data_IF_053064660342
#
_entry.id   IF_053064660342
#
_cell.length_a   1.000
_cell.length_b   1.000
_cell.length_c   1.000
_cell.angle_alpha   90.00
_cell.angle_beta   90.00
_cell.angle_gamma   90.00
#
_symmetry.space_group_name_H-M   'P 1'
#
loop_
_entity.id
_entity.type
_entity.pdbx_description
1 polymer ?
#
# COMPACT_ATOMS: atom_id res chain seq x y z
N UNK A 1 -72.58 -31.81 25.31
CA UNK A 1 -73.61 -30.70 25.23
C UNK A 1 -72.68 -29.56 24.71
N UNK A 2 -73.68 -28.85 23.82
CA UNK A 2 -73.10 -27.65 22.39
C UNK A 2 -71.69 -27.29 22.64
N UNK A 3 -70.88 -27.62 20.56
CA UNK A 3 -71.16 -26.61 19.46
C UNK A 3 -71.24 -25.43 19.43
N UNK A 4 -69.86 -24.73 19.07
CA UNK A 4 -70.12 -23.40 18.40
C UNK A 4 -68.50 -23.11 17.59
N UNK A 5 -68.03 -23.71 16.90
CA UNK A 5 -68.40 -22.88 15.34
C UNK A 5 -66.66 -21.93 14.97
N UNK A 6 -66.12 -22.66 13.66
CA UNK A 6 -64.71 -22.11 13.24
C UNK A 6 -64.63 -20.77 12.19
N UNK A 7 -63.67 -20.43 12.72
CA UNK A 7 -63.21 -19.08 11.64
C UNK A 7 -61.55 -19.29 11.46
N UNK A 8 -61.09 -20.07 10.29
CA UNK A 8 -60.51 -19.49 8.81
C UNK A 8 -59.65 -18.00 9.12
N UNK A 9 -59.00 -18.65 8.77
CA UNK A 9 -57.63 -17.70 7.47
C UNK A 9 -56.02 -18.37 7.66
N UNK A 10 -55.77 -18.87 6.52
CA UNK A 10 -55.17 -19.10 5.94
C UNK A 10 -54.20 -17.76 4.95
N UNK A 11 -53.06 -18.07 4.92
CA UNK A 11 -52.14 -16.80 3.75
C UNK A 11 -51.25 -16.28 4.82
N UNK A 12 -50.43 -16.63 4.99
CA UNK A 12 -49.14 -15.72 4.27
C UNK A 12 -47.25 -16.30 4.01
N UNK A 13 -47.26 -16.41 2.45
CA UNK A 13 -46.28 -17.18 1.95
C UNK A 13 -45.26 -16.12 1.49
N UNK A 14 -44.39 -15.92 2.16
CA UNK A 14 -42.88 -15.63 1.08
C UNK A 14 -41.80 -15.99 1.31
N UNK A 15 -41.34 -17.27 0.67
CA UNK A 15 -40.49 -16.99 -0.65
C UNK A 15 -39.14 -16.56 -0.40
N UNK A 16 -38.33 -17.19 -0.55
CA UNK A 16 -37.32 -17.24 -1.26
C UNK A 16 -35.98 -16.29 -1.63
N UNK A 17 -34.96 -16.39 -0.94
CA UNK A 17 -33.62 -16.55 -1.65
C UNK A 17 -32.77 -17.37 -1.12
N UNK A 18 -32.40 -18.00 -2.16
CA UNK A 18 -30.91 -18.80 -2.08
C UNK A 18 -30.08 -17.60 -2.80
N UNK A 19 -28.57 -17.54 -2.41
CA UNK A 19 -27.60 -16.85 -2.48
C UNK A 19 -26.47 -17.05 -2.22
N UNK A 20 -25.81 -18.70 -2.88
CA UNK A 20 -24.40 -18.89 -2.67
C UNK A 20 -23.42 -17.70 -3.53
N UNK A 21 -22.17 -17.72 -2.54
CA UNK A 21 -21.37 -16.43 -2.90
C UNK A 21 -20.17 -17.32 -2.22
N UNK A 22 -19.18 -18.37 -2.84
CA UNK A 22 -18.50 -17.81 -4.67
C UNK A 22 -17.02 -17.68 -3.59
N UNK A 23 -15.95 -18.41 -3.09
CA UNK A 23 -14.64 -18.34 -2.96
C UNK A 23 -14.79 -18.09 -4.69
N UNK A 24 -13.91 -16.72 -5.21
CA UNK A 24 -12.37 -17.57 -5.07
C UNK A 24 -11.85 -15.44 -4.68
N UNK A 25 -11.22 -15.15 -4.27
CA UNK A 25 -9.84 -14.18 -3.98
C UNK A 25 -8.98 -14.69 -4.49
N UNK A 26 -8.40 -14.80 -5.76
CA UNK A 26 -7.10 -15.07 -6.37
C UNK A 26 -6.54 -13.76 -6.21
N UNK A 27 -5.89 -13.19 -5.58
CA UNK A 27 -5.32 -12.34 -5.79
C UNK A 27 -4.06 -12.87 -7.05
N UNK A 28 -5.00 -11.89 -7.70
CA UNK A 28 -3.76 -11.83 -9.31
C UNK A 28 -2.63 -10.45 -8.98
N UNK A 29 -1.45 -11.29 -8.81
CA UNK A 29 -0.61 -10.29 -9.37
C UNK A 29 -0.42 -10.03 -10.55
N UNK A 30 -1.20 -9.51 -11.38
CA UNK A 30 -1.26 -9.49 -12.31
C UNK A 30 -0.47 -7.64 -12.42
N UNK A 31 0.78 -7.57 -12.51
CA UNK A 31 1.18 -7.48 -13.97
C UNK A 31 1.86 -5.88 -13.76
N UNK A 32 2.99 -5.53 -14.61
CA UNK A 32 4.03 -6.17 -15.13
C UNK A 32 5.33 -5.54 -14.98
N UNK A 33 6.52 -6.08 -15.23
CA UNK A 33 7.24 -5.77 -16.22
C UNK A 33 8.43 -4.53 -16.34
N UNK A 34 9.95 -4.58 -16.39
CA UNK A 34 10.46 -3.62 -16.11
C UNK A 34 10.84 -2.66 -16.60
N UNK A 35 11.08 -1.70 -16.95
CA UNK A 35 12.05 -0.80 -17.74
C UNK A 35 12.74 0.44 -16.56
N UNK A 36 14.23 0.40 -16.95
CA UNK A 36 15.00 0.60 -17.80
C UNK A 36 15.22 2.69 -17.23
N UNK A 37 16.56 2.63 -16.64
CA UNK A 37 17.02 3.73 -16.64
C UNK A 37 17.14 5.03 -17.38
N UNK A 38 17.62 5.68 -16.59
CA UNK A 38 18.35 7.11 -17.58
C UNK A 38 18.08 8.60 -16.28
N UNK A 39 19.15 9.28 -15.68
CA UNK A 39 19.79 9.62 -15.21
C UNK A 39 19.50 11.37 -14.82
N UNK A 40 20.43 11.99 -14.24
CA UNK A 40 20.25 13.33 -13.39
C UNK A 40 19.07 13.62 -12.47
N UNK A 41 19.56 13.96 -11.08
CA UNK A 41 20.96 14.33 -10.87
C UNK A 41 20.37 15.36 -9.50
N UNK A 42 21.09 15.05 -8.27
CA UNK A 42 21.60 15.93 -7.72
C UNK A 42 21.80 15.70 -6.07
N UNK A 43 23.21 15.20 -6.21
CA UNK A 43 23.89 14.48 -4.98
C UNK A 43 23.75 14.93 -4.17
N UNK A 44 22.54 14.86 -3.16
CA UNK A 44 22.31 15.39 -1.39
C UNK A 44 23.65 15.18 -0.63
N UNK A 45 23.82 14.02 -0.84
CA UNK A 45 24.93 13.39 0.11
C UNK A 45 25.90 12.28 -0.60
N UNK A 46 26.80 12.32 -0.57
CA UNK A 46 28.07 11.29 -1.20
C UNK A 46 27.58 9.27 -0.63
N UNK A 47 26.66 9.48 0.71
CA UNK A 47 26.24 8.35 0.86
C UNK A 47 25.49 7.51 0.23
N UNK A 48 24.10 8.03 -0.08
CA UNK A 48 23.12 7.65 -1.16
C UNK A 48 22.98 7.77 -2.72
N UNK A 49 24.21 8.03 -3.04
CA UNK A 49 23.81 8.44 -4.64
C UNK A 49 22.89 7.53 -5.39
N UNK A 50 22.35 8.73 -5.94
CA UNK A 50 20.86 8.15 -6.87
C UNK A 50 20.69 9.60 -7.67
N UNK A 51 21.53 9.20 -8.91
CA UNK A 51 21.39 10.12 -10.21
C UNK A 51 19.80 10.29 -10.59
N UNK A 52 18.95 9.83 -10.60
CA UNK A 52 17.83 9.47 -11.27
C UNK A 52 16.59 10.37 -10.82
N UNK A 53 15.34 10.21 -11.28
CA UNK A 53 14.19 11.11 -11.04
C UNK A 53 13.49 10.74 -9.66
N UNK A 54 12.83 11.60 -8.96
CA UNK A 54 12.49 11.27 -7.91
C UNK A 54 10.40 10.96 -8.00
N UNK A 55 10.03 10.02 -8.76
CA UNK A 55 8.66 9.73 -9.01
C UNK A 55 8.42 9.36 -7.54
N UNK A 56 6.67 8.90 -7.87
CA UNK A 56 5.96 8.73 -6.65
C UNK A 56 6.42 6.94 -6.30
N UNK A 57 6.50 6.29 -5.57
CA UNK A 57 6.80 5.18 -5.63
C UNK A 57 5.90 4.27 -3.73
N UNK A 58 5.85 3.49 -4.13
CA UNK A 58 5.06 3.04 -2.78
C UNK A 58 5.04 1.18 -3.16
N UNK A 59 4.38 0.52 -1.89
CA UNK A 59 4.50 -0.84 -1.53
C UNK A 59 4.23 -1.63 -3.15
N UNK A 60 5.45 -2.62 -2.79
CA UNK A 60 5.18 -3.43 -4.27
C UNK A 60 5.87 -2.77 -5.74
N UNK A 61 6.23 -1.30 -5.33
CA UNK A 61 7.19 -0.98 -6.30
C UNK A 61 9.06 -1.28 -6.22
N UNK A 62 9.93 -1.55 -7.19
CA UNK A 62 10.76 -1.80 -7.11
C UNK A 62 12.13 -1.28 -7.64
N UNK A 63 13.27 -1.16 -7.48
CA UNK A 63 14.11 -0.81 -8.23
C UNK A 63 15.46 0.21 -7.52
N UNK A 64 16.67 1.14 -8.49
CA UNK A 64 16.96 1.66 -7.48
C UNK A 64 16.39 3.21 -7.04
N UNK A 65 15.10 3.73 -7.21
CA UNK A 65 14.77 4.74 -6.38
C UNK A 65 14.23 4.16 -5.68
N UNK A 66 13.64 3.26 -5.09
CA UNK A 66 13.48 2.54 -4.04
C UNK A 66 14.74 2.20 -2.92
N UNK A 67 15.63 1.68 -3.62
CA UNK A 67 17.07 1.38 -3.05
C UNK A 67 17.56 2.74 -2.24
N UNK A 68 17.34 3.49 -3.16
CA UNK A 68 17.28 5.04 -2.54
C UNK A 68 16.68 5.90 -1.54
N UNK A 69 15.42 5.47 -1.58
CA UNK A 69 14.94 5.94 -0.42
C UNK A 69 15.05 5.02 1.17
N UNK A 70 15.14 3.91 0.44
CA UNK A 70 15.53 2.97 1.72
C UNK A 70 17.15 3.45 2.29
N UNK A 71 18.24 3.98 1.24
CA UNK A 71 19.38 4.61 1.69
C UNK A 71 18.89 5.67 2.80
N UNK A 72 18.21 6.58 2.36
CA UNK A 72 17.92 7.31 2.98
C UNK A 72 17.26 7.32 4.39
N UNK A 73 16.08 6.32 4.66
CA UNK A 73 15.66 6.21 5.37
C UNK A 73 16.57 5.12 6.46
N UNK A 74 17.58 4.53 5.67
CA UNK A 74 18.72 3.75 6.96
C UNK A 74 19.24 4.94 7.63
N UNK A 75 20.42 5.81 6.49
CA UNK A 75 21.42 6.29 6.64
C UNK A 75 21.74 7.99 7.10
N UNK A 76 20.42 8.29 6.79
CA UNK A 76 20.02 10.11 7.23
C UNK A 76 18.79 9.85 8.02
N UNK A 77 17.55 9.14 8.01
CA UNK A 77 16.91 9.33 9.52
C UNK A 77 17.11 7.90 10.25
N UNK A 78 18.49 7.10 10.28
CA UNK A 78 18.79 6.39 11.31
C UNK A 78 17.43 4.99 11.41
N UNK A 79 16.98 4.71 10.58
CA UNK A 79 15.90 3.07 10.65
C UNK A 79 17.15 2.08 10.29
N UNK A 80 17.65 1.49 10.94
CA UNK A 80 18.35 0.82 10.67
C UNK A 80 17.53 -0.35 10.49
N UNK A 81 16.90 -0.87 10.77
CA UNK A 81 16.22 -2.24 10.47
C UNK A 81 15.70 -1.97 8.68
N UNK A 82 15.69 -1.15 8.04
CA UNK A 82 15.66 -0.84 6.74
C UNK A 82 16.67 -1.67 5.96
N UNK A 83 16.44 -2.19 5.23
CA UNK A 83 16.95 -3.15 4.20
C UNK A 83 17.09 -1.90 3.40
N UNK A 84 18.45 -2.16 2.06
CA UNK A 84 18.56 -1.54 0.99
C UNK A 84 18.97 -2.06 0.16
N UNK A 85 17.76 -3.20 -0.36
CA UNK A 85 17.14 -4.54 -1.52
C UNK A 85 16.28 -3.88 -2.36
N UNK A 86 16.22 -2.39 -2.68
CA UNK A 86 15.50 -1.99 -3.77
C UNK A 86 14.10 -2.38 -3.78
N UNK A 87 13.49 -3.03 -2.90
CA UNK A 87 12.12 -3.34 -2.76
C UNK A 87 11.34 -2.64 -1.45
N UNK A 88 10.30 -2.26 -2.62
CA UNK A 88 9.06 -1.63 -1.31
C UNK A 88 7.87 -2.78 -0.76
N UNK A 89 8.78 -2.72 0.47
CA UNK A 89 8.31 -3.91 1.37
C UNK A 89 7.68 -3.14 2.49
N UNK A 90 6.47 -4.25 3.62
CA UNK A 90 5.70 -3.77 4.95
C UNK A 90 7.20 -2.77 5.11
N UNK A 91 8.39 -3.69 6.03
CA UNK A 91 9.55 -2.64 6.43
C UNK A 91 9.79 -0.84 5.92
N UNK A 92 9.84 -1.08 4.68
CA UNK A 92 9.60 0.21 3.80
C UNK A 92 8.61 0.90 4.34
N UNK A 93 7.40 0.58 4.02
CA UNK A 93 6.01 1.34 3.69
C UNK A 93 6.39 1.55 5.50
N UNK A 94 6.58 1.16 6.92
CA UNK A 94 6.40 1.53 7.98
C UNK A 94 7.49 2.48 8.00
N UNK A 95 8.30 2.43 8.25
CA UNK A 95 9.30 3.51 8.33
C UNK A 95 9.07 4.78 7.29
N UNK A 96 8.98 5.11 5.76
CA UNK A 96 8.30 5.96 5.00
C UNK A 96 7.35 6.87 6.30
N UNK A 97 6.21 6.49 6.69
CA UNK A 97 4.77 6.70 7.42
C UNK A 97 5.69 7.60 8.79
N UNK A 98 6.82 6.75 9.62
CA UNK A 98 6.97 7.54 10.33
C UNK A 98 7.99 8.34 9.75
N UNK A 99 8.94 9.06 9.03
CA UNK A 99 9.31 10.23 8.38
C UNK A 99 8.43 11.21 7.66
N UNK A 100 6.88 10.73 7.20
CA UNK A 100 6.13 11.43 6.92
C UNK A 100 5.51 12.41 8.34
N UNK A 101 5.24 11.42 9.54
CA UNK A 101 5.15 11.67 10.77
C UNK A 101 5.88 12.68 11.07
N UNK A 102 7.25 12.71 11.32
CA UNK A 102 8.10 13.14 11.57
C UNK A 102 7.72 14.84 10.86
N UNK A 103 7.75 14.57 9.50
CA UNK A 103 7.40 15.73 8.45
C UNK A 103 6.60 16.56 9.00
N UNK A 104 5.37 16.37 9.70
CA UNK A 104 3.81 16.59 9.36
C UNK A 104 3.29 16.69 8.57
N UNK A 105 3.81 15.44 7.65
CA UNK A 105 2.53 15.33 6.56
C UNK A 105 1.78 14.29 6.69
N UNK A 106 0.78 13.87 5.65
CA UNK A 106 0.04 12.94 5.40
C UNK A 106 0.74 11.33 5.60
N UNK A 107 0.46 9.86 6.88
CA UNK A 107 1.08 9.07 6.78
C UNK A 107 0.54 8.24 5.79
N UNK A 108 0.69 8.48 4.23
CA UNK A 108 -0.27 7.25 3.51
C UNK A 108 0.90 6.07 3.17
N UNK A 109 2.30 6.17 3.26
CA UNK A 109 3.16 5.54 3.01
C UNK A 109 3.48 5.42 1.82
N UNK A 110 3.32 6.55 0.91
CA UNK A 110 3.72 6.51 -0.27
C UNK A 110 4.83 7.73 -0.57
N UNK A 111 5.56 7.83 -0.97
CA UNK A 111 6.89 8.28 -0.97
C UNK A 111 6.75 9.68 -2.44
N UNK A 112 5.56 10.33 -2.28
CA UNK A 112 5.79 10.91 -3.73
C UNK A 112 6.64 12.33 -3.47
N UNK A 113 6.36 13.25 -3.98
CA UNK A 113 7.54 14.72 -3.64
C UNK A 113 7.44 15.36 -3.04
N UNK A 114 6.51 15.88 -1.91
CA UNK A 114 6.82 16.03 -0.63
C UNK A 114 7.49 15.32 0.48
N UNK A 115 7.33 13.98 0.59
CA UNK A 115 8.31 12.70 0.87
C UNK A 115 9.93 12.66 0.95
N UNK A 116 10.05 12.34 -0.89
CA UNK A 116 10.74 12.91 -1.38
C UNK A 116 11.73 14.17 -1.04
N UNK A 117 11.30 15.67 -0.80
CA UNK A 117 11.80 16.70 0.04
C UNK A 117 11.82 16.68 1.44
N UNK A 118 10.87 15.59 2.16
CA UNK A 118 11.38 14.85 3.85
C UNK A 118 12.61 14.36 3.85
N UNK A 119 12.86 13.47 3.01
CA UNK A 119 13.78 12.43 3.47
C UNK A 119 15.21 12.73 3.06
N UNK A 120 15.45 14.18 1.94
CA UNK A 120 16.44 14.64 2.01
C UNK A 120 17.53 15.87 3.07
#
# INVERSE_FOLDING_TARGET
>A
MRRTRSVFATLAVAAAAAATLALPGSATAAAPAPAAVTSGGVSVLGMCNYSGSHPEISSGDSGAVVAHAQCLLRNVWGYKDVAVDGQFGPTTTKYVKKAQDACDITQDGIVGPKTWDCLH
#
